data_IF_182896041174
#
_entry.id   IF_182896041174
#
_cell.length_a   1.000
_cell.length_b   1.000
_cell.length_c   1.000
_cell.angle_alpha   90.00
_cell.angle_beta   90.00
_cell.angle_gamma   90.00
#
_symmetry.space_group_name_H-M   'P 1'
#
loop_
_entity.id
_entity.type
_entity.pdbx_description
1 polymer ?
#
# COMPACT_ATOMS: atom_id res chain seq x y z
N UNK A 1 3.72 23.34 1.50
CA UNK A 1 3.19 22.30 0.85
C UNK A 1 3.30 21.32 1.49
N UNK A 2 3.42 21.06 3.02
CA UNK A 2 3.45 19.83 4.04
C UNK A 2 2.40 19.05 4.13
N UNK A 3 1.10 19.51 3.56
CA UNK A 3 -0.20 18.63 4.21
C UNK A 3 -0.39 17.63 3.51
N UNK A 4 0.26 17.76 2.23
CA UNK A 4 -0.32 16.66 1.23
C UNK A 4 0.96 15.26 1.76
N UNK A 5 2.16 15.25 1.93
CA UNK A 5 3.33 14.56 2.81
C UNK A 5 2.51 13.95 3.90
N UNK A 6 2.14 15.13 4.42
CA UNK A 6 1.84 14.15 6.04
C UNK A 6 0.18 13.39 5.69
N UNK A 7 -0.68 13.86 4.59
CA UNK A 7 -1.45 12.40 4.79
C UNK A 7 -1.63 11.75 3.81
N UNK A 8 -0.19 11.54 2.86
CA UNK A 8 0.03 10.32 2.44
C UNK A 8 0.89 9.27 3.51
N UNK A 9 1.75 10.13 4.13
CA UNK A 9 2.85 9.18 5.07
C UNK A 9 1.49 8.68 6.15
N UNK A 10 0.10 8.84 6.11
CA UNK A 10 -0.39 8.64 7.35
C UNK A 10 -1.02 7.46 6.81
N UNK A 11 -1.67 7.66 5.64
CA UNK A 11 -2.16 6.40 4.50
C UNK A 11 -1.29 5.29 4.97
N UNK A 12 -0.07 5.71 4.09
CA UNK A 12 1.02 4.46 4.33
C UNK A 12 1.23 4.17 4.80
N UNK A 13 1.47 4.74 6.56
CA UNK A 13 1.75 4.00 7.62
C UNK A 13 0.48 2.98 8.05
N UNK A 14 -0.63 3.64 8.00
CA UNK A 14 -2.00 2.50 8.52
C UNK A 14 -2.32 1.22 7.75
N UNK A 15 -1.66 1.75 6.04
CA UNK A 15 -1.63 0.49 5.48
C UNK A 15 -0.51 -0.82 5.56
N UNK A 16 0.55 -0.36 5.80
CA UNK A 16 1.89 -0.69 6.37
C UNK A 16 1.55 -1.83 7.54
N UNK A 17 0.80 -1.33 8.44
CA UNK A 17 0.50 -1.68 9.72
C UNK A 17 -0.38 -2.83 9.51
N UNK A 18 -1.39 -2.33 8.81
CA UNK A 18 -2.74 -3.65 8.60
C UNK A 18 -2.18 -4.41 7.49
N UNK A 19 -0.89 -4.52 6.56
CA UNK A 19 -0.19 -5.63 5.40
C UNK A 19 0.70 -6.31 5.64
N UNK A 20 1.45 -5.11 7.13
CA UNK A 20 2.86 -5.74 7.40
C UNK A 20 3.69 -5.77 6.06
N UNK A 21 3.69 -4.51 5.17
CA UNK A 21 4.81 -4.12 4.05
C UNK A 21 5.50 -2.85 4.53
N UNK A 22 6.68 -2.58 3.31
CA UNK A 22 7.43 -1.97 4.02
C UNK A 22 6.99 -0.46 3.87
N UNK A 23 7.07 0.42 4.48
CA UNK A 23 6.80 1.90 4.68
C UNK A 23 7.25 2.68 3.32
N UNK A 24 8.60 2.31 3.15
CA UNK A 24 9.42 2.87 2.37
C UNK A 24 8.39 2.54 0.68
N UNK A 25 8.50 1.10 0.44
CA UNK A 25 8.11 0.89 -1.12
C UNK A 25 6.84 1.59 -1.32
N UNK A 26 5.85 1.94 -0.24
CA UNK A 26 4.72 1.84 -0.40
C UNK A 26 4.30 2.93 -0.45
N UNK A 27 5.33 4.20 0.32
CA UNK A 27 5.54 5.63 0.36
C UNK A 27 5.71 5.85 -1.03
N UNK A 28 6.76 5.40 -2.00
CA UNK A 28 7.69 5.51 -2.91
C UNK A 28 5.76 5.49 -3.88
N UNK A 29 5.41 4.15 -3.50
CA UNK A 29 4.26 3.92 -4.51
C UNK A 29 2.94 5.07 -4.59
N UNK A 30 2.82 5.55 -3.18
CA UNK A 30 1.90 6.49 -3.19
C UNK A 30 2.28 8.11 -3.55
N UNK A 31 3.76 8.14 -3.79
CA UNK A 31 4.04 9.91 -4.18
C UNK A 31 4.21 9.92 -5.48
N UNK A 32 4.54 8.81 -5.96
CA UNK A 32 4.50 8.57 -7.63
C UNK A 32 3.49 8.02 -7.99
N UNK A 33 2.11 7.81 -7.54
CA UNK A 33 0.93 7.37 -7.77
C UNK A 33 0.36 7.86 -8.80
N UNK A 34 0.19 7.75 -10.47
CA UNK A 34 -0.54 8.73 -11.22
C UNK A 34 -1.31 7.14 -12.34
N UNK A 35 -2.59 8.50 -12.62
CA UNK A 35 -3.15 7.89 -13.88
C UNK A 35 -3.85 6.40 -13.67
N UNK A 36 -3.59 5.78 -12.35
CA UNK A 36 -3.95 4.68 -11.97
C UNK A 36 -2.60 3.30 -11.85
N UNK A 37 -2.18 4.17 -12.11
CA UNK A 37 -0.64 2.63 -12.02
C UNK A 37 0.16 2.80 -10.72
N UNK A 38 0.36 2.37 -9.83
CA UNK A 38 1.60 1.70 -9.27
C UNK A 38 2.61 1.63 -8.84
N UNK A 39 3.28 2.46 -8.90
CA UNK A 39 4.84 2.11 -9.20
C UNK A 39 5.46 1.11 -8.07
N UNK A 40 6.26 0.49 -8.51
CA UNK A 40 6.94 -1.05 -7.23
C UNK A 40 6.46 -1.58 -7.11
N UNK A 41 5.10 -1.98 -7.61
CA UNK A 41 3.96 -3.10 -6.93
C UNK A 41 4.66 -4.60 -6.52
N UNK A 42 5.66 -4.66 -7.36
CA UNK A 42 6.37 -6.12 -7.26
C UNK A 42 7.19 -5.89 -6.08
N UNK A 43 7.87 -4.57 -6.07
CA UNK A 43 9.04 -4.55 -4.58
C UNK A 43 7.85 -4.81 -3.39
N UNK A 44 6.24 -3.69 -3.13
CA UNK A 44 5.93 -4.35 -2.59
C UNK A 44 5.83 -5.46 -1.81
N UNK A 45 5.58 -6.23 -3.11
CA UNK A 45 5.00 -8.25 -2.79
C UNK A 45 6.15 -8.43 -1.95
N UNK A 46 7.41 -7.78 -2.62
CA UNK A 46 8.56 -9.17 -2.15
C UNK A 46 8.95 -8.39 -0.81
N UNK A 47 8.42 -7.03 -0.66
CA UNK A 47 8.58 -6.71 0.92
C UNK A 47 7.69 -6.83 1.97
N UNK A 48 6.56 -7.55 1.79
CA UNK A 48 5.38 -7.94 2.29
C UNK A 48 6.03 -8.88 3.30
N UNK A 49 5.88 -9.22 4.14
CA UNK A 49 5.65 -10.05 5.32
C UNK A 49 4.47 -10.51 5.59
N UNK A 50 4.03 -11.74 4.56
CA UNK A 50 2.99 -12.49 4.06
C UNK A 50 3.54 -13.54 5.32
N UNK A 51 4.34 -13.65 5.88
CA UNK A 51 4.07 -14.92 7.26
C UNK A 51 4.06 -14.40 8.90
N UNK A 52 3.91 -13.03 8.96
CA UNK A 52 3.70 -12.15 9.78
C UNK A 52 1.67 -12.13 9.38
N UNK A 53 1.18 -11.97 8.58
CA UNK A 53 0.00 -11.52 8.22
C UNK A 53 -0.56 -12.81 8.67
N UNK A 54 -0.34 -14.02 7.91
CA UNK A 54 -0.68 -15.19 7.83
C UNK A 54 -0.78 -15.93 9.53
N UNK A 55 0.56 -15.39 10.13
CA UNK A 55 0.28 -15.88 11.64
C UNK A 55 -0.50 -14.81 12.17
N UNK A 56 -1.09 -13.94 12.05
CA UNK A 56 -2.25 -12.69 12.52
C UNK A 56 -3.49 -13.69 12.19
N UNK A 57 -3.65 -13.99 10.65
CA UNK A 57 -5.21 -14.76 10.23
C UNK A 57 -5.33 -15.68 10.78
N UNK A 58 -6.63 -16.19 11.47
CA UNK A 58 -6.77 -17.78 11.37
C UNK A 58 -6.93 -18.42 10.54
N UNK A 59 -7.10 -17.68 9.60
CA UNK A 59 -7.53 -18.25 7.87
C UNK A 59 -6.01 -18.34 6.73
N UNK A 60 -5.66 -19.38 6.82
CA UNK A 60 -4.33 -19.61 5.89
C UNK A 60 -5.26 -19.11 4.42
N UNK A 61 -4.74 -17.70 3.98
CA UNK A 61 -5.29 -17.36 2.46
C UNK A 61 -3.98 -17.90 1.99
N UNK A 62 -3.66 -18.08 0.10
CA UNK A 62 -2.59 -17.98 -0.55
C UNK A 62 -1.82 -16.76 -0.73
N UNK A 63 -0.21 -16.96 -0.92
CA UNK A 63 0.04 -15.82 -0.95
C UNK A 63 -0.07 -15.30 -2.46
N UNK A 64 -0.58 -16.08 -3.41
CA UNK A 64 -1.23 -15.05 -4.73
C UNK A 64 -2.46 -14.04 -3.80
N UNK A 65 -3.38 -14.64 -3.40
CA UNK A 65 -4.53 -13.74 -2.71
C UNK A 65 -3.97 -12.63 -2.28
N UNK A 66 -3.12 -12.84 -0.84
CA UNK A 66 -2.90 -12.25 -0.55
C UNK A 66 -2.32 -10.66 -1.26
N UNK A 67 -1.19 -11.15 -1.92
CA UNK A 67 -0.61 -10.34 -2.87
C UNK A 67 -1.92 -9.41 -3.92
N UNK A 68 -2.70 -10.15 -4.25
CA UNK A 68 -4.25 -9.57 -4.93
C UNK A 68 -4.64 -8.25 -4.32
N UNK A 69 -5.10 -8.83 -2.96
CA UNK A 69 -6.01 -8.30 -1.97
C UNK A 69 -5.36 -7.11 -1.52
N UNK A 70 -3.69 -6.88 -1.32
CA UNK A 70 -3.17 -6.45 -1.09
C UNK A 70 -2.98 -4.79 -1.93
N UNK A 71 -2.77 -5.17 -3.36
CA UNK A 71 -2.70 -4.32 -4.59
C UNK A 71 -3.69 -3.68 -4.45
N UNK A 72 -4.83 -4.23 -4.79
CA UNK A 72 -6.26 -3.94 -4.87
C UNK A 72 -6.52 -2.96 -3.52
N UNK A 73 -6.45 -3.30 -2.09
CA UNK A 73 -6.57 -2.40 -1.43
C UNK A 73 -6.17 -1.20 -1.45
N UNK A 74 -4.50 -1.34 -2.03
CA UNK A 74 -3.40 -0.23 -2.17
C UNK A 74 -4.29 0.51 -2.99
N UNK A 75 -4.42 0.22 -4.62
CA UNK A 75 -4.64 0.83 -5.20
C UNK A 75 -6.03 1.70 -4.88
N UNK A 76 -7.32 1.24 -4.26
CA UNK A 76 -8.35 1.58 -4.01
C UNK A 76 -8.04 3.24 -3.05
N UNK A 77 -6.93 2.69 -2.27
CA UNK A 77 -6.56 3.73 -1.07
C UNK A 77 -5.91 4.84 -1.50
N UNK A 78 -5.32 4.47 -2.66
CA UNK A 78 -4.01 5.91 -2.90
C UNK A 78 -5.30 6.52 -4.12
N UNK A 79 -6.56 5.72 -4.62
CA UNK A 79 -7.15 6.25 -5.87
C UNK A 79 -8.07 7.29 -4.79
N UNK A 80 -9.02 6.75 -3.94
CA UNK A 80 -9.51 7.94 -2.80
C UNK A 80 -9.06 8.59 -1.97
N UNK A 81 -7.81 8.48 -1.13
CA UNK A 81 -7.12 9.57 -0.65
C UNK A 81 -6.09 10.15 -1.41
N UNK A 82 -5.35 9.70 -2.21
CA UNK A 82 -3.83 10.18 -2.72
C UNK A 82 -4.25 10.68 -4.21
N UNK A 83 -5.39 10.45 -4.66
CA UNK A 83 -5.49 10.99 -5.87
C UNK A 83 -6.07 12.89 -6.37
N UNK A 84 -6.71 12.39 -5.27
CA UNK A 84 -7.31 14.19 -5.26
C UNK A 84 -6.14 14.93 -4.59
N UNK A 85 -5.00 14.91 -3.80
CA UNK A 85 -4.25 15.05 -3.15
C UNK A 85 -2.71 15.48 -4.13
N UNK A 86 -2.80 14.78 -5.42
CA UNK A 86 -1.83 15.05 -6.05
C UNK A 86 -2.71 15.74 -7.87
N UNK A 87 -4.04 15.98 -7.53
CA UNK A 87 -4.25 16.71 -9.14
C UNK A 87 -4.58 17.80 -8.81
N UNK A 88 -4.65 18.28 -7.23
CA UNK A 88 -5.21 19.72 -6.85
C UNK A 88 -4.00 20.42 -6.75
#
# INVERSE_FOLDING_TARGET
ENMKHNCIEKVVSEFCLTWYVSKEDVMYAATHYRNGEIPNENAIKVTADFPSYKAAQEQAIPKFKYYAMLIADLKKTLDEEVTPLLNN
#
